data_IF_296221564721
#
_entry.id   IF_296221564721
#
_cell.length_a   1.000
_cell.length_b   1.000
_cell.length_c   1.000
_cell.angle_alpha   90.00
_cell.angle_beta   90.00
_cell.angle_gamma   90.00
#
_symmetry.space_group_name_H-M   'P 1'
#
loop_
_entity.id
_entity.type
_entity.pdbx_description
1 polymer ?
#
# COMPACT_ATOMS: atom_id res chain seq x y z
N UNK A 1 -8.67 -0.92 -3.16
CA UNK A 1 -8.28 -1.60 -2.12
C UNK A 1 -7.61 -0.65 -0.97
N UNK A 2 -8.06 -0.57 -0.05
CA UNK A 2 -7.52 0.38 1.19
C UNK A 2 -5.80 0.03 1.66
N UNK A 3 -4.95 1.14 1.45
CA UNK A 3 -3.57 0.47 2.24
C UNK A 3 -4.42 0.19 3.82
N UNK A 4 -3.09 -0.37 4.62
CA UNK A 4 -3.48 -0.60 5.85
C UNK A 4 -2.33 0.30 6.94
N UNK A 5 -2.69 1.18 7.39
CA UNK A 5 -1.36 2.16 7.62
C UNK A 5 -1.04 1.32 8.99
N UNK A 6 0.55 1.17 9.37
CA UNK A 6 1.03 0.93 10.13
C UNK A 6 0.59 0.97 11.89
N UNK A 7 0.58 2.13 12.01
CA UNK A 7 -0.45 2.06 13.24
C UNK A 7 -2.02 1.43 13.14
N UNK A 8 -2.43 1.29 12.23
CA UNK A 8 -3.75 0.22 12.12
C UNK A 8 -3.44 -1.03 12.95
N UNK A 9 -2.40 -1.67 12.35
CA UNK A 9 -1.91 -2.25 12.45
C UNK A 9 -1.48 -3.10 14.18
N UNK A 10 -1.23 -1.88 14.58
CA UNK A 10 -0.44 -2.12 15.91
C UNK A 10 -1.85 -2.19 16.97
N UNK A 11 -2.79 -0.88 16.40
CA UNK A 11 -3.90 -1.14 17.01
C UNK A 11 -4.46 -2.48 17.08
N UNK A 12 -4.69 -3.07 15.73
CA UNK A 12 -5.65 -4.43 16.11
C UNK A 12 -5.02 -4.99 16.58
N UNK A 13 -3.28 -5.42 16.42
CA UNK A 13 -2.65 -6.35 17.29
C UNK A 13 -3.01 -6.31 19.16
N UNK A 14 -2.66 -5.13 19.22
CA UNK A 14 -3.32 -4.48 20.49
C UNK A 14 -4.15 -4.76 20.75
N UNK A 15 -5.43 -4.68 20.35
CA UNK A 15 -6.88 -4.90 20.67
C UNK A 15 -7.16 -6.03 20.83
N UNK A 16 -6.45 -6.92 20.07
CA UNK A 16 -6.94 -8.49 19.76
C UNK A 16 -6.17 -9.15 20.69
N UNK A 17 -5.06 -8.64 21.12
CA UNK A 17 -4.00 -9.47 22.53
C UNK A 17 -4.89 -9.12 23.85
N UNK A 18 -5.50 -7.68 24.16
CA UNK A 18 -6.32 -7.60 25.21
C UNK A 18 -7.38 -8.16 25.20
N UNK A 19 -8.16 -8.35 24.05
CA UNK A 19 -9.14 -9.55 24.20
C UNK A 19 -8.96 -10.77 24.76
N UNK A 20 -8.18 -11.80 23.63
CA UNK A 20 -7.73 -12.88 24.30
C UNK A 20 -7.12 -13.15 25.01
N UNK A 21 -6.69 -12.13 26.08
CA UNK A 21 -6.10 -12.08 27.64
C UNK A 21 -7.18 -12.27 28.37
N UNK A 22 -8.32 -11.48 27.94
CA UNK A 22 -9.53 -11.02 28.58
C UNK A 22 -10.55 -12.51 28.86
N UNK A 23 -10.39 -13.12 27.91
CA UNK A 23 -10.82 -14.52 27.69
C UNK A 23 -10.36 -15.57 28.31
N UNK A 24 -8.79 -15.80 27.84
CA UNK A 24 -8.22 -16.95 29.01
C UNK A 24 -8.04 -16.78 30.63
N UNK A 25 -8.44 -15.28 31.12
CA UNK A 25 -8.89 -14.60 32.68
C UNK A 25 -9.99 -15.27 33.09
N UNK A 26 -10.96 -15.11 31.80
CA UNK A 26 -12.64 -15.12 32.23
C UNK A 26 -12.74 -16.63 32.39
N UNK A 27 -11.96 -17.35 31.48
CA UNK A 27 -11.95 -18.92 31.67
C UNK A 27 -11.20 -19.61 32.97
N UNK A 28 -10.37 -19.14 32.85
CA UNK A 28 -9.50 -19.42 34.16
C UNK A 28 -10.25 -19.58 35.22
N UNK A 29 -10.61 -17.78 35.58
CA UNK A 29 -11.65 -17.53 36.78
C UNK A 29 -13.06 -18.63 37.27
N UNK A 30 -13.56 -18.71 36.14
CA UNK A 30 -15.15 -19.16 35.81
C UNK A 30 -15.12 -20.83 35.52
N UNK A 31 -14.14 -21.35 34.73
CA UNK A 31 -14.46 -22.78 33.95
C UNK A 31 -13.30 -23.82 34.54
N UNK A 32 -12.25 -23.19 35.52
CA UNK A 32 -11.46 -24.45 35.71
C UNK A 32 -11.68 -25.90 36.13
N UNK A 33 -12.71 -26.26 36.20
CA UNK A 33 -13.28 -27.36 36.56
C UNK A 33 -14.26 -28.30 35.74
N UNK A 34 -14.57 -27.91 33.99
CA UNK A 34 -15.57 -27.63 32.99
C UNK A 34 -15.03 -28.02 32.07
N UNK A 35 -15.34 -29.43 31.51
CA UNK A 35 -15.04 -29.62 30.34
C UNK A 35 -14.92 -28.86 29.25
N UNK A 36 -15.61 -27.81 29.26
CA UNK A 36 -15.29 -26.61 28.18
C UNK A 36 -14.26 -25.69 28.33
N UNK A 37 -13.70 -25.64 29.41
CA UNK A 37 -11.99 -24.99 28.88
C UNK A 37 -10.95 -25.34 27.98
N UNK A 38 -10.97 -26.26 27.36
CA UNK A 38 -10.30 -26.62 25.90
C UNK A 38 -11.23 -25.89 25.12
N UNK A 39 -12.43 -25.44 24.75
CA UNK A 39 -13.02 -24.90 23.74
C UNK A 39 -12.76 -23.29 23.74
N UNK A 40 -12.83 -22.65 25.10
CA UNK A 40 -12.45 -21.19 25.80
C UNK A 40 -10.98 -20.97 24.90
N UNK A 41 -10.15 -22.04 25.34
CA UNK A 41 -8.89 -21.87 24.97
C UNK A 41 -8.25 -21.87 23.75
N UNK A 42 -8.94 -22.60 22.50
CA UNK A 42 -9.43 -22.55 21.51
C UNK A 42 -9.96 -21.50 20.43
N UNK A 43 -11.38 -20.67 21.33
CA UNK A 43 -11.69 -19.66 20.89
C UNK A 43 -10.65 -18.21 20.92
N UNK A 44 -9.95 -18.35 22.23
CA UNK A 44 -9.32 -17.13 22.42
C UNK A 44 -8.17 -17.17 21.55
N UNK A 45 -7.05 -17.98 21.04
CA UNK A 45 -6.13 -18.27 19.97
C UNK A 45 -6.74 -18.16 18.81
N UNK A 46 -8.01 -18.24 18.32
CA UNK A 46 -8.45 -17.94 17.10
C UNK A 46 -8.64 -15.84 17.04
N UNK A 47 -9.62 -15.75 18.56
CA UNK A 47 -9.37 -14.53 18.07
C UNK A 47 -8.22 -13.74 18.32
N UNK A 48 -7.36 -14.07 18.97
CA UNK A 48 -6.14 -13.09 19.09
C UNK A 48 -5.28 -13.26 17.92
N UNK A 49 -5.25 -14.54 16.81
CA UNK A 49 -4.42 -14.64 15.36
C UNK A 49 -5.33 -14.29 14.25
N UNK A 50 -6.50 -14.09 14.05
CA UNK A 50 -7.23 -14.03 13.15
C UNK A 50 -7.14 -12.83 12.61
N UNK A 51 -7.55 -11.20 13.66
CA UNK A 51 -7.13 -10.40 13.06
C UNK A 51 -5.92 -9.73 11.87
N UNK A 52 -5.06 -10.57 13.07
CA UNK A 52 -3.68 -9.76 12.56
C UNK A 52 -3.40 -10.65 11.26
N UNK A 53 -4.04 -11.93 10.93
CA UNK A 53 -3.73 -12.58 9.62
C UNK A 53 -4.19 -11.89 8.96
N UNK A 54 -5.43 -11.32 9.10
CA UNK A 54 -6.80 -10.74 8.14
C UNK A 54 -5.87 -9.49 7.65
N UNK A 55 -5.35 -8.89 8.71
CA UNK A 55 -4.57 -7.30 8.19
C UNK A 55 -3.43 -7.26 7.52
N UNK A 56 -2.61 -8.13 8.10
CA UNK A 56 -1.35 -8.98 6.86
C UNK A 56 -1.94 -9.18 4.86
N UNK A 57 -2.66 -10.31 5.36
CA UNK A 57 -3.25 -10.28 3.36
C UNK A 57 -3.68 -9.22 3.02
N UNK A 58 -4.33 -8.56 3.70
CA UNK A 58 -4.81 -7.19 2.69
C UNK A 58 -3.81 -6.22 1.93
N UNK A 59 -3.23 -5.98 3.03
CA UNK A 59 -1.75 -5.20 2.94
C UNK A 59 -0.61 -6.04 1.75
N UNK A 60 -0.71 -7.62 2.38
CA UNK A 60 0.21 -8.17 1.34
C UNK A 60 -0.54 -8.31 -0.22
N UNK A 61 -1.87 -8.45 -0.44
CA UNK A 61 -2.54 -8.17 -1.38
C UNK A 61 -2.66 -7.02 -2.13
N UNK A 62 -2.69 -5.99 -0.87
CA UNK A 62 -2.56 -4.37 -1.85
C UNK A 62 -1.23 -3.91 -2.71
N UNK A 63 0.15 -4.83 -1.77
CA UNK A 63 1.66 -4.89 -2.29
C UNK A 63 1.44 -5.46 -3.54
N UNK A 64 1.41 -6.59 -3.42
CA UNK A 64 1.43 -7.00 -4.79
C UNK A 64 0.15 -6.74 -6.32
N UNK A 65 -0.73 -6.25 -5.80
CA UNK A 65 -1.49 -5.16 -6.87
C UNK A 65 -0.84 -4.13 -7.56
N UNK A 66 0.04 -3.55 -6.41
CA UNK A 66 0.87 -2.40 -7.13
C UNK A 66 1.99 -3.09 -7.65
N UNK A 67 3.07 -3.82 -7.17
CA UNK A 67 3.97 -4.58 -8.11
C UNK A 67 3.99 -5.37 -8.94
N UNK A 68 2.38 -5.87 -9.75
CA UNK A 68 2.02 -6.16 -10.92
C UNK A 68 1.46 -5.32 -11.59
N UNK A 69 0.98 -3.76 -10.98
CA UNK A 69 0.54 -2.89 -12.45
C UNK A 69 1.91 -2.04 -12.57
N UNK A 70 2.45 -1.74 -11.64
CA UNK A 70 3.66 -0.86 -11.84
C UNK A 70 4.63 -1.03 -13.37
N UNK A 71 4.86 -1.99 -13.64
CA UNK A 71 5.39 -2.35 -14.73
C UNK A 71 5.06 -1.72 -16.00
N UNK A 72 3.06 -2.17 -16.19
CA UNK A 72 2.45 -1.25 -17.16
C UNK A 72 2.11 -0.04 -17.13
N UNK A 73 2.39 0.58 -15.86
CA UNK A 73 2.27 1.55 -15.29
C UNK A 73 3.62 2.66 -16.53
N UNK A 74 4.44 2.44 -16.20
CA UNK A 74 5.87 2.78 -16.56
C UNK A 74 5.40 2.44 -18.30
N UNK A 75 5.45 1.74 -18.47
CA UNK A 75 5.67 1.13 -20.23
C UNK A 75 4.41 1.98 -20.79
N UNK A 76 2.84 2.33 -20.11
CA UNK A 76 2.40 3.42 -21.16
C UNK A 76 3.09 4.66 -20.86
N UNK A 77 3.72 5.52 -19.74
CA UNK A 77 4.55 6.64 -19.93
C UNK A 77 5.21 6.68 -21.01
N UNK A 78 6.05 5.63 -21.16
CA UNK A 78 7.13 5.49 -21.84
C UNK A 78 6.19 5.38 -23.29
N UNK A 79 5.50 4.57 -23.94
CA UNK A 79 4.93 4.78 -24.99
C UNK A 79 4.16 5.79 -25.30
N UNK A 80 3.51 6.80 -24.51
CA UNK A 80 3.03 7.82 -24.49
C UNK A 80 3.85 9.47 -25.02
N UNK A 81 4.97 8.62 -23.93
CA UNK A 81 6.24 9.68 -24.45
C UNK A 81 6.72 9.88 -26.07
N UNK A 82 6.79 8.19 -25.96
CA UNK A 82 7.14 7.84 -27.70
C UNK A 82 6.44 8.61 -29.02
N UNK A 83 5.15 8.61 -28.63
CA UNK A 83 3.97 9.84 -29.29
C UNK A 83 4.41 11.00 -29.62
N UNK A 84 5.36 11.76 -28.94
CA UNK A 84 5.64 13.29 -28.72
C UNK A 84 5.13 13.83 -27.53
N UNK A 85 4.17 12.68 -26.70
CA UNK A 85 3.38 13.47 -25.14
C UNK A 85 4.93 13.99 -24.45
N UNK A 86 4.32 15.15 -23.39
CA UNK A 86 5.48 15.41 -22.73
C UNK A 86 5.10 14.47 -21.40
N UNK A 87 6.14 14.28 -20.03
CA UNK A 87 5.88 13.85 -19.45
C UNK A 87 4.90 13.41 -18.54
N UNK A 88 4.45 15.12 -18.24
CA UNK A 88 2.83 15.49 -17.85
C UNK A 88 1.45 15.17 -17.99
N UNK A 89 1.82 15.16 -19.57
CA UNK A 89 0.60 14.85 -20.18
C UNK A 89 0.55 13.54 -20.38
N UNK A 90 1.74 12.49 -20.40
CA UNK A 90 1.55 10.99 -20.59
C UNK A 90 0.96 10.55 -19.23
N UNK A 91 1.43 11.57 -18.27
CA UNK A 91 1.32 10.89 -16.73
C UNK A 91 -0.68 11.39 -16.47
N UNK A 92 -0.74 11.99 -17.09
CA UNK A 92 -2.48 12.65 -16.71
C UNK A 92 -2.90 11.93 -17.84
N UNK A 93 -2.68 11.39 -18.96
CA UNK A 93 -3.27 10.29 -19.56
C UNK A 93 -3.43 8.73 -19.13
N UNK A 94 -1.81 8.46 -18.06
CA UNK A 94 -2.14 7.26 -17.66
C UNK A 94 -3.27 7.42 -16.40
N UNK A 95 -3.03 8.38 -15.63
CA UNK A 95 -4.07 8.40 -14.80
C UNK A 95 -5.83 8.11 -14.68
N UNK A 96 -5.46 8.65 -16.21
CA UNK A 96 -7.14 7.60 -16.52
C UNK A 96 -7.68 6.44 -16.63
N UNK A 97 -6.67 5.76 -16.88
CA UNK A 97 -6.63 3.79 -16.70
C UNK A 97 -6.48 3.08 -15.62
N UNK A 98 -7.08 2.27 -15.82
CA UNK A 98 -6.97 1.32 -14.40
C UNK A 98 -5.97 0.72 -14.21
N UNK A 99 -4.60 0.71 -12.91
CA UNK A 99 -3.74 0.27 -12.46
C UNK A 99 -4.21 -0.52 -11.30
N UNK A 100 -5.31 -1.01 -11.07
CA UNK A 100 -5.39 -1.61 -9.56
C UNK A 100 -5.55 -1.19 -8.42
N UNK A 101 -4.39 -1.25 -7.43
CA UNK A 101 -3.97 -0.29 -5.91
C UNK A 101 -3.44 0.92 -6.63
N UNK A 102 -2.49 1.07 -7.67
CA UNK A 102 -2.14 2.41 -8.00
C UNK A 102 -2.79 3.32 -8.43
N UNK A 103 -4.09 3.10 -8.83
CA UNK A 103 -4.88 4.34 -9.64
C UNK A 103 -5.13 5.12 -8.51
N UNK A 104 -5.31 4.81 -7.23
CA UNK A 104 -5.93 6.22 -6.53
C UNK A 104 -4.51 6.67 -6.58
N UNK A 105 -2.95 6.51 -5.73
CA UNK A 105 -2.47 6.79 -5.75
C UNK A 105 -1.22 8.01 -6.81
N UNK A 106 -1.75 7.41 -8.41
CA UNK A 106 -1.42 7.99 -9.43
C UNK A 106 -2.23 9.32 -9.37
N UNK A 107 -3.48 8.93 -9.48
CA UNK A 107 -4.64 10.87 -9.17
C UNK A 107 -4.24 11.71 -8.19
N UNK A 108 -3.57 11.34 -7.18
CA UNK A 108 -3.02 11.93 -5.89
C UNK A 108 -1.70 12.64 -6.28
N UNK A 109 -0.96 11.85 -7.25
CA UNK A 109 0.23 12.78 -7.66
C UNK A 109 -0.27 13.50 -9.08
N UNK A 110 -0.84 12.97 -9.94
CA UNK A 110 -1.09 14.07 -11.02
C UNK A 110 -2.19 15.30 -10.65
N UNK A 111 -2.66 14.92 -9.25
CA UNK A 111 -3.65 16.15 -9.10
C UNK A 111 -2.13 17.33 -8.38
N UNK A 112 -1.46 16.62 -7.46
CA UNK A 112 -0.09 17.48 -6.79
C UNK A 112 0.67 18.04 -8.11
N UNK A 113 1.00 17.56 -8.92
CA UNK A 113 1.49 18.40 -10.42
C UNK A 113 0.42 19.37 -10.99
N UNK A 114 -0.59 18.89 -11.17
CA UNK A 114 -1.44 19.98 -11.52
C UNK A 114 -2.17 21.02 -10.99
N UNK A 115 -1.45 21.38 -9.18
CA UNK A 115 -1.34 22.32 -8.33
C UNK A 115 -0.11 22.96 -8.18
N UNK A 116 0.76 22.73 -8.85
CA UNK A 116 1.84 23.10 -9.30
C UNK A 116 2.83 22.92 -8.61
N UNK A 117 3.04 21.38 -7.90
CA UNK A 117 4.01 20.75 -6.71
C UNK A 117 5.01 20.48 -8.22
N UNK A 118 6.00 20.36 -8.18
CA UNK A 118 7.32 20.41 -9.11
C UNK A 118 7.34 18.23 -9.15
N UNK A 119 7.77 17.94 -10.21
CA UNK A 119 7.58 16.46 -10.64
C UNK A 119 7.78 15.56 -9.55
N UNK A 120 9.53 16.29 -9.52
CA UNK A 120 10.35 15.34 -8.41
C UNK A 120 9.54 14.95 -7.14
N UNK A 121 8.92 16.24 -6.64
CA UNK A 121 8.15 16.16 -5.26
C UNK A 121 7.29 15.28 -4.96
N UNK A 122 5.93 15.34 -6.08
CA UNK A 122 5.01 14.50 -6.12
C UNK A 122 5.62 13.28 -6.52
N UNK A 123 6.69 12.90 -7.03
CA UNK A 123 7.12 11.65 -7.60
C UNK A 123 7.74 10.57 -6.77
N UNK A 124 8.47 11.68 -5.50
CA UNK A 124 9.01 11.19 -4.59
C UNK A 124 8.02 10.78 -3.48
N UNK A 125 7.19 11.93 -3.08
CA UNK A 125 6.33 11.46 -2.06
C UNK A 125 5.25 10.26 -2.61
N UNK A 126 5.04 10.17 -3.65
CA UNK A 126 4.18 9.04 -5.01
C UNK A 126 5.46 7.69 -4.47
N UNK A 127 6.26 7.19 -4.59
CA UNK A 127 7.25 6.22 -3.65
C UNK A 127 6.85 5.97 -1.99
N UNK A 128 7.05 7.39 -1.66
CA UNK A 128 6.83 7.20 -0.02
C UNK A 128 5.26 6.39 0.19
N UNK A 129 4.60 7.05 -0.51
CA UNK A 129 3.24 6.68 -0.13
C UNK A 129 3.00 5.02 -0.60
N UNK A 130 3.65 4.71 -1.57
CA UNK A 130 3.15 3.37 -2.62
C UNK A 130 4.05 2.55 -1.86
N UNK A 131 5.27 2.74 -1.02
CA UNK A 131 6.38 2.26 -0.22
C UNK A 131 6.59 0.50 -0.90
N UNK A 132 6.44 0.21 -1.89
CA UNK A 132 7.16 -1.18 -2.25
C UNK A 132 8.30 -1.39 -2.47
N UNK A 133 8.82 -2.54 -2.48
CA UNK A 133 10.42 -2.89 -2.80
C UNK A 133 10.56 -2.64 -4.46
N UNK A 134 9.54 -2.79 -5.50
CA UNK A 134 9.71 -2.03 -6.50
C UNK A 134 9.89 -0.74 -6.80
N UNK A 135 8.86 0.16 -5.62
CA UNK A 135 9.00 1.40 -5.99
C UNK A 135 9.89 2.24 -5.36
N UNK A 136 10.68 1.63 -4.14
CA UNK A 136 11.99 2.19 -3.49
C UNK A 136 13.07 2.31 -4.64
N UNK A 137 13.57 1.27 -5.45
CA UNK A 137 13.65 1.24 -6.67
C UNK A 137 13.76 2.22 -7.73
N UNK A 138 12.45 1.84 -8.18
CA UNK A 138 12.47 2.69 -9.91
C UNK A 138 12.19 4.36 -9.07
N UNK A 139 11.16 4.86 -8.79
CA UNK A 139 11.75 6.04 -8.12
C UNK A 139 12.49 7.11 -8.26
N UNK A 140 13.84 6.64 -7.59
CA UNK A 140 15.18 7.50 -8.28
C UNK A 140 15.37 7.26 -9.29
N UNK A 141 15.13 6.60 -9.78
CA UNK A 141 15.75 6.12 -11.46
C UNK A 141 14.96 7.03 -12.49
N UNK A 142 13.56 7.17 -12.09
CA UNK A 142 12.27 7.61 -13.25
C UNK A 142 12.73 9.28 -12.63
N UNK A 143 13.17 9.98 -11.57
CA UNK A 143 13.06 11.16 -11.25
C UNK A 143 14.91 11.14 -12.27
N UNK A 144 15.65 10.37 -11.96
CA UNK A 144 16.40 10.91 -12.62
C UNK A 144 16.57 10.80 -14.01
N UNK A 145 16.17 9.93 -14.86
CA UNK A 145 15.33 10.05 -15.91
C UNK A 145 14.95 11.40 -16.42
N UNK A 146 14.14 11.64 -15.98
CA UNK A 146 13.23 13.19 -16.29
C UNK A 146 13.98 14.48 -16.20
N UNK A 147 15.43 13.99 -15.09
CA UNK A 147 16.14 14.86 -15.00
C UNK A 147 17.14 15.47 -16.47
N UNK A 148 17.28 14.28 -16.94
CA UNK A 148 18.09 13.81 -18.20
C UNK A 148 17.54 14.40 -19.23
N UNK A 149 16.10 14.21 -19.40
CA UNK A 149 14.93 14.31 -20.24
C UNK A 149 15.03 15.46 -20.73
N UNK A 150 15.20 16.44 -19.70
CA UNK A 150 14.88 17.82 -20.01
C UNK A 150 16.70 18.96 -20.25
N UNK A 151 17.22 18.19 -20.17
CA UNK A 151 18.47 19.02 -20.73
C UNK A 151 18.67 18.82 -22.26
N UNK A 152 18.63 17.59 -22.78
CA UNK A 152 18.43 17.46 -24.16
C UNK A 152 17.71 18.92 -25.73
N UNK A 153 16.73 19.90 -24.56
CA UNK A 153 16.43 20.61 -25.26
C UNK A 153 17.18 21.84 -25.35
N UNK A 154 18.72 22.15 -25.80
CA UNK A 154 19.52 23.27 -25.11
C UNK A 154 20.26 23.37 -26.73
#
# INVERSE_FOLDING_TARGET
MPKVEEWEKKIAWVVSAILGVTIVITAYLTLLNTSLFDEYMLLALVVTVFPSAVLDYVDYRWRRSVDEHLPDLFRSIVQAQQTGMTLHQALEEASKRHYGALTKELKKMVAQISWGLPFEKAFQSFGERVNTALTRRSVPLVIEAGRSGGRVER
#
